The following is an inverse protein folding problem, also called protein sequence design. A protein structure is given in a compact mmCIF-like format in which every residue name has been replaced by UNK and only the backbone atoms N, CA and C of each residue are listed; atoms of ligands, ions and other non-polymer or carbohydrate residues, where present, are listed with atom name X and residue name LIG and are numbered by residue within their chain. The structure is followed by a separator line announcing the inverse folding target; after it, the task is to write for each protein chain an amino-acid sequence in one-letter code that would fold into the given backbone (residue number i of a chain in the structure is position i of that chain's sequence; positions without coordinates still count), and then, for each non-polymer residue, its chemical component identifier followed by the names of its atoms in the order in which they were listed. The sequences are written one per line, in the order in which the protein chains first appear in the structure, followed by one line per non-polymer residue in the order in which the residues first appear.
data_IF_077001929264
#
_entry.id   IF_077001929264
#
_cell.length_a   1.000
_cell.length_b   1.000
_cell.length_c   1.000
_cell.angle_alpha   90.00
_cell.angle_beta   90.00
_cell.angle_gamma   90.00
#
_symmetry.space_group_name_H-M   'P 1'
#
loop_
_entity.id
_entity.type
_entity.pdbx_description
1 polymer ?
#
# COMPACT_ATOMS: atom_id res chain seq x y z
N UNK A 1 -9.56 16.31 30.50
CA UNK A 1 -9.75 14.89 30.21
C UNK A 1 -8.40 14.08 30.46
N UNK A 2 -8.05 13.02 31.42
CA UNK A 2 -7.10 12.79 31.64
C UNK A 2 -6.61 11.37 31.16
N UNK A 3 -5.62 11.73 29.47
CA UNK A 3 -5.78 10.99 28.79
C UNK A 3 -4.83 9.52 29.42
N UNK A 4 -5.50 8.48 29.18
CA UNK A 4 -4.67 7.14 30.13
C UNK A 4 -3.65 6.75 29.17
N UNK A 5 -2.50 7.37 29.94
CA UNK A 5 -1.08 6.49 29.14
C UNK A 5 -1.32 5.44 28.63
N UNK A 6 -1.42 5.01 27.04
CA UNK A 6 -1.14 3.69 26.62
C UNK A 6 0.07 3.02 27.26
N UNK A 7 -0.22 1.62 27.31
CA UNK A 7 1.20 0.60 27.51
C UNK A 7 1.93 0.92 26.13
N UNK A 8 3.08 0.74 26.15
CA UNK A 8 3.95 1.00 24.96
C UNK A 8 3.14 -0.20 23.85
N UNK A 9 2.70 -2.01 24.54
CA UNK A 9 2.36 -2.99 23.64
C UNK A 9 1.25 -2.34 23.12
N UNK A 10 0.54 -1.47 23.89
CA UNK A 10 -0.97 -1.14 22.94
C UNK A 10 -0.83 0.10 22.41
N UNK A 11 0.12 1.02 22.27
CA UNK A 11 0.31 1.62 21.27
C UNK A 11 1.23 1.36 20.13
N UNK A 12 2.25 0.51 20.00
CA UNK A 12 2.90 -0.04 18.96
C UNK A 12 1.49 -0.67 18.14
N UNK A 13 0.87 -1.69 19.02
CA UNK A 13 -0.11 -2.42 18.18
C UNK A 13 -1.21 -1.50 17.36
N UNK A 14 -1.75 -0.65 18.35
CA UNK A 14 -2.42 0.75 17.48
C UNK A 14 -1.64 1.04 16.41
N UNK A 15 -0.29 1.52 16.36
CA UNK A 15 0.36 2.26 15.15
C UNK A 15 0.68 0.71 14.28
N UNK A 16 0.55 -0.39 14.59
CA UNK A 16 0.26 -1.32 13.25
C UNK A 16 -0.72 -1.34 12.52
N UNK A 17 -1.56 -1.14 13.34
CA UNK A 17 -3.37 -0.88 13.31
C UNK A 17 -3.88 -0.03 12.25
N UNK A 18 -3.28 1.29 12.32
CA UNK A 18 -2.92 2.38 11.69
C UNK A 18 -2.17 2.12 10.80
N UNK A 19 -1.66 1.62 9.94
CA UNK A 19 -0.71 1.05 8.69
C UNK A 19 -1.06 0.11 7.90
N UNK A 20 -2.18 -0.66 8.98
CA UNK A 20 -3.33 -1.28 7.94
C UNK A 20 -4.25 -0.76 7.81
N UNK A 21 -4.99 -0.20 8.75
CA UNK A 21 -6.19 0.73 7.83
C UNK A 21 -5.98 1.36 6.56
N UNK A 22 -4.97 2.23 6.27
CA UNK A 22 -4.32 3.12 5.42
C UNK A 22 -3.72 1.79 4.77
N UNK A 23 -3.83 1.06 4.41
CA UNK A 23 -3.43 0.04 3.87
C UNK A 23 -4.67 -0.36 2.54
N UNK A 24 -5.52 -0.35 4.05
CA UNK A 24 -6.68 -1.05 3.18
C UNK A 24 -8.05 -0.18 2.84
N UNK A 25 -8.07 1.06 3.23
CA UNK A 25 -8.53 2.17 2.27
C UNK A 25 -7.62 2.27 1.52
N UNK A 26 -6.88 2.29 0.38
CA UNK A 26 -6.29 2.15 -0.40
C UNK A 26 -6.27 1.10 -1.37
N UNK A 27 -6.47 0.39 -0.92
CA UNK A 27 -6.68 -1.17 -1.53
C UNK A 27 -8.48 -1.13 -1.93
N UNK A 28 -8.87 -0.53 -1.33
CA UNK A 28 -10.75 -0.22 -1.77
C UNK A 28 -10.49 0.87 -2.48
N UNK A 29 -10.01 1.96 -2.27
CA UNK A 29 -9.78 3.11 -3.17
C UNK A 29 -9.53 2.56 -4.85
N UNK A 30 -8.17 1.73 -4.92
CA UNK A 30 -7.91 1.13 -6.19
C UNK A 30 -8.71 0.41 -6.51
N UNK A 31 -9.12 -0.68 -5.97
CA UNK A 31 -10.44 -1.42 -6.36
C UNK A 31 -11.87 -0.67 -7.14
N UNK A 32 -12.22 0.36 -6.21
CA UNK A 32 -12.92 1.14 -7.03
C UNK A 32 -12.83 2.03 -8.26
N UNK A 33 -11.68 2.57 -8.23
CA UNK A 33 -10.90 3.47 -9.38
C UNK A 33 -11.00 2.21 -10.84
N UNK A 34 -10.33 0.88 -10.32
CA UNK A 34 -10.17 -0.35 -11.57
C UNK A 34 -11.38 -0.14 -11.94
N UNK A 35 -12.71 -0.87 -11.03
CA UNK A 35 -13.73 -0.75 -11.80
C UNK A 35 -14.60 0.36 -12.20
N UNK A 36 -14.12 1.43 -11.95
CA UNK A 36 -14.72 2.38 -12.46
C UNK A 36 -13.89 3.05 -14.29
N UNK A 37 -12.55 2.67 -14.38
CA UNK A 37 -12.03 2.61 -15.46
C UNK A 37 -12.63 1.30 -16.64
N UNK A 38 -12.65 0.84 -15.81
CA UNK A 38 -13.51 -0.80 -16.32
C UNK A 38 -14.89 -0.60 -17.31
N UNK A 39 -15.40 -0.15 -16.44
CA UNK A 39 -16.61 0.38 -17.01
C UNK A 39 -16.92 1.79 -17.83
N UNK A 40 -15.56 2.55 -17.93
CA UNK A 40 -15.48 3.55 -19.14
C UNK A 40 -14.85 3.00 -20.26
N UNK A 41 -14.55 1.72 -20.30
CA UNK A 41 -14.13 1.30 -21.75
C UNK A 41 -14.79 1.31 -22.94
N UNK A 42 -14.33 2.16 -24.33
CA UNK A 42 -15.44 2.39 -25.20
C UNK A 42 -15.75 1.13 -25.63
N UNK A 43 -15.22 -0.20 -25.79
CA UNK A 43 -16.31 -1.39 -26.63
C UNK A 43 -17.61 -1.95 -25.46
N UNK A 44 -17.57 -1.46 -24.36
CA UNK A 44 -18.93 -1.48 -23.23
C UNK A 44 -19.43 -0.19 -23.82
N UNK A 45 -19.55 0.49 -24.10
CA UNK A 45 -20.53 1.98 -24.41
C UNK A 45 -20.88 2.24 -25.45
N UNK A 46 -22.30 2.39 -26.00
CA UNK A 46 -22.64 2.50 -26.70
C UNK A 46 -22.66 4.07 -27.32
N UNK A 47 -21.57 4.33 -28.13
CA UNK A 47 -20.93 5.51 -29.17
C UNK A 47 -22.48 6.27 -29.78
N UNK A 48 -22.52 7.52 -29.50
CA UNK A 48 -23.92 7.87 -30.47
C UNK A 48 -22.72 8.73 -31.03
N UNK A 49 -22.93 8.84 -32.47
CA UNK A 49 -22.59 9.16 -33.68
C UNK A 49 -22.96 10.87 -33.87
N UNK A 50 -23.49 11.05 -33.28
CA UNK A 50 -24.42 12.95 -32.97
C UNK A 50 -23.49 13.49 -33.34
N UNK A 51 -22.83 14.55 -34.72
CA UNK A 51 -21.91 15.23 -34.10
C UNK A 51 -22.58 16.97 -34.18
N UNK A 52 -22.31 18.27 -34.01
CA UNK A 52 -22.52 19.47 -33.48
C UNK A 52 -21.21 20.16 -33.98
N UNK A 53 -22.30 21.24 -35.26
CA UNK A 53 -21.56 22.50 -36.15
C UNK A 53 -21.17 23.71 -34.67
N UNK A 54 -19.63 23.75 -35.00
CA UNK A 54 -19.79 24.68 -33.73
C UNK A 54 -19.06 26.18 -35.20
N UNK A 55 -19.72 27.46 -35.25
CA UNK A 55 -18.91 28.63 -35.68
C UNK A 55 -18.23 29.61 -34.72
N UNK A 56 -16.95 29.57 -35.31
CA UNK A 56 -16.26 30.59 -34.15
C UNK A 56 -16.01 32.02 -34.76
N UNK A 57 -16.58 33.16 -34.27
CA UNK A 57 -16.27 34.37 -34.74
C UNK A 57 -14.56 34.49 -34.38
N UNK A 58 -13.58 34.67 -35.49
CA UNK A 58 -12.10 34.87 -35.37
C UNK A 58 -11.86 36.00 -35.46
N UNK A 59 -12.39 37.13 -35.77
CA UNK A 59 -12.51 39.07 -35.63
C UNK A 59 -13.66 39.68 -35.62
N UNK A 60 -13.63 40.85 -35.16
CA UNK A 60 -14.51 42.18 -35.61
C UNK A 60 -15.01 42.31 -36.82
N UNK A 61 -14.24 41.95 -37.69
CA UNK A 61 -14.63 41.79 -39.30
C UNK A 61 -15.87 40.95 -39.62
N UNK A 62 -15.45 39.70 -38.48
CA UNK A 62 -17.17 38.79 -39.32
C UNK A 62 -16.67 37.68 -39.52
N UNK A 63 -15.11 37.33 -39.88
CA UNK A 63 -14.38 36.10 -40.28
C UNK A 63 -15.37 35.44 -39.22
N UNK A 64 -15.44 33.78 -40.18
CA UNK A 64 -16.01 32.56 -39.02
C UNK A 64 -15.38 31.42 -39.30
N UNK A 65 -15.03 30.47 -38.04
CA UNK A 65 -14.38 29.17 -38.57
C UNK A 65 -15.34 28.31 -38.09
N UNK A 66 -16.20 27.26 -39.05
CA UNK A 66 -16.45 26.04 -39.12
C UNK A 66 -15.81 25.22 -38.71
N UNK A 67 -16.02 24.31 -37.77
CA UNK A 67 -15.83 22.87 -37.85
C UNK A 67 -16.71 22.00 -36.77
N UNK A 68 -16.24 20.93 -37.05
CA UNK A 68 -17.48 19.71 -36.58
C UNK A 68 -16.65 19.22 -35.15
N UNK A 69 -17.64 18.78 -34.23
CA UNK A 69 -17.15 17.97 -33.01
C UNK A 69 -18.20 16.59 -32.86
N UNK A 70 -17.70 15.65 -32.07
CA UNK A 70 -18.33 14.66 -31.65
C UNK A 70 -18.72 15.04 -30.30
N UNK A 71 -19.27 15.61 -29.69
CA UNK A 71 -18.92 15.82 -28.41
C UNK A 71 -19.14 14.40 -27.70
N UNK A 72 -19.91 13.47 -27.60
CA UNK A 72 -20.16 11.82 -26.91
C UNK A 72 -18.71 11.26 -26.96
N UNK A 73 -18.26 11.32 -28.02
CA UNK A 73 -17.08 10.47 -28.39
C UNK A 73 -15.75 11.37 -27.27
N UNK A 74 -15.99 12.71 -27.50
CA UNK A 74 -14.67 13.63 -26.95
C UNK A 74 -14.96 13.29 -25.10
N UNK A 75 -16.14 13.41 -24.57
CA UNK A 75 -16.50 13.22 -23.29
C UNK A 75 -16.54 11.65 -22.45
N UNK A 76 -16.29 10.88 -23.88
CA UNK A 76 -15.55 9.60 -23.32
C UNK A 76 -14.43 9.48 -23.16
N UNK A 77 -13.65 10.16 -24.20
CA UNK A 77 -12.33 10.03 -24.09
C UNK A 77 -11.88 10.83 -22.90
N UNK A 78 -12.10 11.77 -22.29
CA UNK A 78 -12.23 12.86 -21.49
C UNK A 78 -12.30 11.90 -20.15
N UNK A 79 -13.17 11.03 -19.81
CA UNK A 79 -13.86 10.18 -18.77
C UNK A 79 -12.57 8.86 -18.95
N UNK A 80 -12.60 8.26 -19.45
CA UNK A 80 -11.40 7.24 -19.86
C UNK A 80 -9.69 7.91 -19.27
N UNK A 81 -9.26 9.01 -19.51
CA UNK A 81 -8.35 9.71 -19.51
C UNK A 81 -8.54 9.99 -17.76
N UNK A 82 -9.42 10.24 -17.43
CA UNK A 82 -9.85 10.75 -15.94
C UNK A 82 -9.71 9.55 -15.06
N UNK A 83 -10.28 8.32 -15.37
CA UNK A 83 -10.20 6.92 -14.33
C UNK A 83 -9.09 6.52 -14.71
N UNK A 84 -8.06 6.30 -15.61
CA UNK A 84 -7.47 5.86 -15.88
C UNK A 84 -5.76 6.72 -15.43
N UNK A 85 -6.28 8.05 -15.06
CA UNK A 85 -5.37 8.63 -14.06
C UNK A 85 -5.51 8.18 -12.78
N UNK A 86 -6.79 7.89 -12.22
CA UNK A 86 -7.07 7.90 -10.94
C UNK A 86 -6.91 6.27 -10.22
N UNK A 87 -6.77 5.48 -11.31
CA UNK A 87 -6.38 3.86 -11.50
C UNK A 87 -4.96 3.94 -10.69
N UNK A 88 -4.16 4.65 -12.01
CA UNK A 88 -2.37 4.68 -11.46
C UNK A 88 -1.96 5.36 -10.45
N UNK A 89 -2.83 6.32 -9.74
CA UNK A 89 -2.29 6.90 -8.44
C UNK A 89 -2.81 6.21 -7.54
N UNK A 90 -4.28 5.71 -7.53
CA UNK A 90 -4.43 4.73 -6.46
C UNK A 90 -3.52 3.52 -6.36
N UNK A 91 -3.21 3.07 -7.15
CA UNK A 91 -2.47 1.47 -7.65
C UNK A 91 -0.87 2.39 -6.58
N UNK A 92 -0.47 3.36 -6.91
CA UNK A 92 1.03 3.43 -6.64
C UNK A 92 0.89 3.56 -4.69
N UNK A 93 -0.27 4.04 -4.44
CA UNK A 93 -0.85 4.82 -3.28
C UNK A 93 -0.96 3.86 -2.66
N UNK A 94 -1.71 2.51 -2.77
CA UNK A 94 -1.93 1.20 -2.21
C UNK A 94 -0.84 0.23 -2.68
N UNK A 95 0.06 0.44 -3.44
CA UNK A 95 1.69 -0.36 -3.02
C UNK A 95 2.41 0.37 -2.33
N UNK A 96 2.98 1.96 -2.34
CA UNK A 96 3.66 2.09 -1.00
C UNK A 96 2.89 1.60 0.29
N UNK A 97 1.75 2.11 0.56
CA UNK A 97 1.03 1.89 2.08
C UNK A 97 0.93 0.32 2.35
N UNK A 98 1.02 -0.27 1.45
CA UNK A 98 0.96 -2.00 1.45
C UNK A 98 2.80 -2.55 1.75
N UNK A 99 3.07 -1.81 1.64
CA UNK A 99 4.82 -1.61 1.26
C UNK A 99 5.09 -1.34 3.05
N UNK A 100 4.49 -0.40 3.22
CA UNK A 100 4.80 0.17 4.47
C UNK A 100 4.27 0.01 5.91
N UNK A 101 3.19 -0.90 5.68
CA UNK A 101 2.35 -1.83 6.66
C UNK A 101 3.14 -3.05 6.88
N UNK A 102 3.55 -3.74 5.54
CA UNK A 102 4.59 -4.50 5.91
C UNK A 102 5.96 -4.83 6.44
N UNK A 103 6.21 -3.64 6.03
CA UNK A 103 7.89 -3.81 6.82
C UNK A 103 7.82 -2.58 7.97
N UNK A 104 6.53 -2.22 8.43
CA UNK A 104 6.60 -1.56 9.04
C UNK A 104 6.27 -2.69 10.44
N UNK A 105 5.13 -3.57 10.42
CA UNK A 105 4.96 -5.09 11.16
C UNK A 105 6.19 -5.48 11.35
N UNK A 106 6.76 -6.03 10.51
CA UNK A 106 8.11 -6.29 10.45
C UNK A 106 9.33 -6.04 11.32
N UNK A 107 9.43 -4.87 11.57
CA UNK A 107 10.31 -3.54 11.95
C UNK A 107 9.84 -4.13 13.53
N UNK A 108 8.24 -3.82 13.85
CA UNK A 108 7.95 -4.10 15.39
C UNK A 108 8.05 -5.36 15.65
N UNK A 109 8.02 -6.32 15.35
CA UNK A 109 8.66 -7.92 15.49
C UNK A 109 9.99 -7.56 15.89
N UNK A 110 10.89 -7.19 14.99
CA UNK A 110 12.58 -7.32 14.77
C UNK A 110 12.61 -6.46 15.87
N UNK A 111 12.22 -4.98 16.62
CA UNK A 111 12.38 -4.56 17.37
C UNK A 111 12.09 -5.51 19.32
N UNK A 112 10.61 -5.67 19.17
CA UNK A 112 10.21 -6.78 20.32
C UNK A 112 11.42 -7.62 20.37
N UNK A 113 11.95 -8.46 19.49
CA UNK A 113 13.18 -9.78 19.48
C UNK A 113 14.17 -9.20 19.97
N UNK A 114 14.68 -7.61 19.97
CA UNK A 114 16.04 -7.12 20.42
C UNK A 114 15.57 -6.73 21.98
N UNK A 115 14.57 -7.30 22.68
CA UNK A 115 14.09 -6.77 23.81
C UNK A 115 13.73 -4.85 23.95
N UNK A 116 13.42 -4.38 22.55
CA UNK A 116 13.09 -3.13 23.26
C UNK A 116 11.72 -2.93 23.34
N UNK A 117 11.45 -1.28 23.76
CA UNK A 117 9.77 -1.24 24.06
C UNK A 117 9.53 0.39 23.07
N UNK A 118 9.43 -0.13 21.88
CA UNK A 118 9.05 0.51 21.13
C UNK A 118 7.22 1.48 21.09
N UNK A 119 7.02 2.16 21.59
CA UNK A 119 5.87 2.77 21.39
C UNK A 119 4.79 2.90 20.18
N UNK A 120 5.54 3.03 19.17
CA UNK A 120 5.33 3.22 18.10
C UNK A 120 6.32 3.11 16.71
N UNK A 121 5.54 2.47 15.54
CA UNK A 121 6.81 2.48 14.67
C UNK A 121 7.20 3.71 13.67
N UNK A 122 8.75 3.54 13.70
CA UNK A 122 9.30 4.88 13.31
C UNK A 122 9.74 4.53 11.84
N UNK A 123 9.48 5.65 10.72
CA UNK A 123 9.96 5.65 9.68
C UNK A 123 11.07 6.53 9.57
N UNK A 124 11.77 6.48 9.04
CA UNK A 124 12.65 7.38 8.29
C UNK A 124 11.98 8.19 7.14
N UNK A 125 12.35 9.65 6.92
CA UNK A 125 11.89 9.81 5.86
C UNK A 125 13.10 10.82 4.90
N UNK A 126 13.09 10.53 3.83
CA UNK A 126 14.11 10.87 2.48
C UNK A 126 13.22 11.32 1.51
N UNK A 127 13.81 12.64 1.04
CA UNK A 127 12.85 13.27 -0.14
C UNK A 127 11.03 13.86 0.36
N UNK A 128 10.80 13.68 1.48
CA UNK A 128 9.41 13.24 1.23
C UNK A 128 9.13 12.16 1.04
N UNK A 129 9.62 10.62 1.27
CA UNK A 129 9.06 9.44 1.13
C UNK A 129 9.06 8.81 2.40
N UNK A 130 8.69 8.32 2.66
CA UNK A 130 8.89 7.42 3.87
C UNK A 130 9.94 6.04 3.74
N UNK A 131 11.09 6.07 3.75
CA UNK A 131 11.87 4.59 3.92
C UNK A 131 11.32 3.90 4.25
N UNK A 132 10.84 2.68 3.38
CA UNK A 132 11.16 1.23 3.94
C UNK A 132 11.97 0.42 5.48
N UNK A 133 11.23 -0.57 6.18
CA UNK A 133 12.19 -1.12 6.85
C UNK A 133 12.75 -2.59 6.14
N UNK A 134 13.83 -3.32 6.42
CA UNK A 134 13.88 -5.10 6.00
C UNK A 134 12.31 -5.29 6.54
N UNK A 135 12.37 -6.34 4.80
CA UNK A 135 11.26 -7.33 5.47
C UNK A 135 11.33 -8.62 5.81
N UNK A 136 12.60 -9.25 6.06
CA UNK A 136 12.51 -10.33 6.56
C UNK A 136 12.43 -10.70 8.32
N UNK A 137 11.98 -11.29 8.86
CA UNK A 137 11.23 -11.69 9.75
C UNK A 137 11.97 -13.38 10.28
N UNK A 138 13.66 -13.24 11.34
CA UNK A 138 13.45 -14.29 11.97
C UNK A 138 13.27 -14.90 13.38
N UNK A 139 13.37 -15.86 13.62
CA UNK A 139 13.54 -16.28 15.26
C UNK A 139 11.91 -16.78 15.46
N UNK A 140 10.84 -16.82 14.58
CA UNK A 140 9.54 -17.18 14.69
C UNK A 140 9.50 -19.33 14.78
N UNK A 141 10.09 -19.64 14.76
CA UNK A 141 10.47 -21.27 14.55
C UNK A 141 9.01 -21.92 15.51
N UNK A 142 8.84 -21.39 16.78
CA UNK A 142 7.52 -21.80 17.53
C UNK A 142 6.30 -21.16 16.94
N UNK A 143 6.06 -19.98 16.51
CA UNK A 143 5.03 -19.52 15.90
C UNK A 143 4.32 -20.66 14.74
N UNK A 144 2.69 -20.97 15.21
CA UNK A 144 2.21 -21.90 14.37
C UNK A 144 1.91 -21.41 12.72
N UNK A 145 2.13 -19.64 13.06
CA UNK A 145 1.85 -19.11 11.36
C UNK A 145 3.01 -19.20 10.16
N UNK A 146 4.37 -19.18 11.16
CA UNK A 146 5.41 -19.16 10.56
C UNK A 146 6.15 -19.70 9.37
N UNK A 147 5.26 -21.09 8.64
CA UNK A 147 5.11 -21.27 7.69
C UNK A 147 4.87 -20.25 6.55
N UNK A 148 3.44 -19.84 6.82
CA UNK A 148 2.88 -18.90 5.72
C UNK A 148 3.14 -17.61 5.91
N UNK A 149 4.11 -17.24 6.85
CA UNK A 149 4.74 -16.12 6.93
C UNK A 149 5.59 -15.73 5.75
N UNK A 150 6.70 -17.31 5.90
CA UNK A 150 7.84 -16.96 5.07
C UNK A 150 7.52 -17.59 3.50
N UNK A 151 6.16 -18.33 2.95
CA UNK A 151 6.01 -18.09 1.76
C UNK A 151 5.37 -16.87 1.47
N UNK A 152 4.42 -16.07 1.96
CA UNK A 152 4.09 -14.82 1.23
C UNK A 152 5.43 -13.33 1.64
N UNK A 153 6.52 -13.88 2.37
CA UNK A 153 7.64 -13.06 2.53
C UNK A 153 8.73 -13.63 0.81
N UNK A 154 8.79 -15.00 0.70
CA UNK A 154 9.13 -15.28 -0.33
C UNK A 154 8.32 -14.94 -1.80
N UNK A 155 7.60 -14.75 -1.94
CA UNK A 155 6.45 -14.23 -2.75
C UNK A 155 6.83 -12.38 -3.16
N UNK A 156 6.52 -12.09 -1.94
CA UNK A 156 6.29 -10.67 -2.14
C UNK A 156 8.63 -10.24 -2.62
N UNK A 157 9.41 -11.03 -2.13
CA UNK A 157 10.77 -10.55 -2.04
C UNK A 157 11.26 -11.25 -4.00
N UNK A 158 10.50 -12.22 -4.50
CA UNK A 158 10.62 -12.59 -5.79
C UNK A 158 9.69 -11.22 -6.21
N UNK A 159 8.76 -10.76 -6.56
CA UNK A 159 7.96 -9.49 -7.07
C UNK A 159 8.73 -7.93 -6.95
N UNK A 160 9.58 -7.99 -5.63
CA UNK A 160 10.13 -6.84 -5.15
C UNK A 160 11.88 -6.84 -6.42
N UNK A 161 12.03 -8.11 -6.33
CA UNK A 161 13.41 -8.31 -7.61
C UNK A 161 12.78 -8.22 -8.67
N UNK A 162 11.78 -8.97 -8.85
CA UNK A 162 11.40 -8.71 -10.56
C UNK A 162 11.30 -7.19 -10.63
N UNK A 163 10.58 -6.27 -9.86
CA UNK A 163 10.51 -4.71 -10.15
C UNK A 163 11.59 -3.93 -10.24
N UNK A 164 13.00 -4.86 -9.29
CA UNK A 164 13.91 -3.61 -9.20
C UNK A 164 14.71 -3.86 -10.80
N UNK A 165 14.51 -5.01 -11.34
CA UNK A 165 15.15 -5.69 -12.57
C UNK A 165 14.43 -5.37 -13.92
N UNK A 166 13.09 -5.02 -13.64
CA UNK A 166 12.40 -3.95 -14.51
C UNK A 166 12.87 -2.52 -14.69
N UNK A 167 13.10 -1.96 -13.22
CA UNK A 167 13.66 -0.79 -13.58
C UNK A 167 14.91 -0.64 -13.92
N UNK A 168 16.03 -1.56 -13.55
CA UNK A 168 17.33 -1.64 -14.21
C UNK A 168 17.46 -1.50 -15.44
N UNK A 169 16.45 -2.89 -16.51
CA UNK A 169 16.32 -2.71 -17.91
C UNK A 169 15.79 -1.17 -17.97
N UNK A 170 14.51 -0.88 -17.56
CA UNK A 170 13.84 0.83 -18.31
C UNK A 170 14.70 1.81 -18.07
N UNK A 171 15.78 1.76 -16.99
CA UNK A 171 17.46 2.96 -17.22
C UNK A 171 18.17 2.55 -18.12
N UNK A 172 18.08 1.84 -19.33
CA UNK A 172 19.18 1.45 -20.06
C UNK A 172 18.55 2.56 -21.56
N UNK A 173 19.73 2.98 -21.65
CA UNK A 173 19.30 4.07 -23.22
C UNK A 173 19.20 3.22 -24.06
N UNK A 174 19.45 2.60 -24.50
CA UNK A 174 19.28 1.22 -25.74
C UNK A 174 18.53 -0.59 -25.11
N UNK A 175 17.36 -0.48 -24.81
CA UNK A 175 17.10 -2.54 -25.22
C UNK A 175 17.40 -3.00 -26.52
N UNK A 176 17.51 -3.94 -26.32
CA UNK A 176 17.96 -4.80 -27.47
C UNK A 176 16.73 -5.97 -27.82
N UNK A 177 15.79 -6.67 -28.76
CA UNK A 177 14.49 -6.82 -28.33
C UNK A 177 14.02 -8.11 -27.60
N UNK A 178 16.03 -8.96 -27.31
CA UNK A 178 15.50 -9.79 -25.92
C UNK A 178 15.15 -8.84 -25.04
N UNK A 179 16.14 -7.86 -24.86
CA UNK A 179 15.67 -6.68 -23.44
C UNK A 179 14.64 -6.10 -23.22
N UNK A 180 14.10 -6.41 -24.44
CA UNK A 180 12.76 -5.79 -24.39
C UNK A 180 11.48 -7.32 -23.48
N UNK A 181 11.89 -7.93 -24.35
CA UNK A 181 10.91 -8.86 -23.81
C UNK A 181 11.33 -9.38 -22.49
N UNK A 182 12.38 -9.28 -21.77
CA UNK A 182 12.74 -9.62 -20.32
C UNK A 182 12.60 -8.45 -19.65
N UNK A 183 11.69 -7.09 -20.11
CA UNK A 183 11.21 -6.36 -19.37
C UNK A 183 9.92 -6.97 -19.46
N UNK A 184 9.35 -7.00 -20.39
CA UNK A 184 8.05 -7.57 -20.02
C UNK A 184 7.52 -8.56 -18.85
N UNK A 185 8.52 -9.62 -19.68
CA UNK A 185 8.42 -10.68 -18.03
C UNK A 185 8.64 -10.17 -17.05
N UNK A 186 9.64 -9.46 -16.74
CA UNK A 186 9.64 -8.51 -15.48
C UNK A 186 9.15 -7.59 -14.97
N UNK A 187 8.00 -6.99 -15.71
CA UNK A 187 6.70 -6.19 -15.00
C UNK A 187 5.77 -7.23 -14.70
N UNK A 188 5.62 -8.36 -15.49
CA UNK A 188 4.28 -9.03 -15.23
C UNK A 188 4.50 -9.96 -13.96
N UNK A 189 6.06 -10.11 -13.82
CA UNK A 189 6.35 -11.10 -12.48
C UNK A 189 5.97 -9.84 -11.42
N UNK A 190 6.65 -8.78 -11.59
CA UNK A 190 5.98 -8.14 -10.86
C UNK A 190 4.70 -7.48 -10.32
N UNK A 191 4.15 -7.64 -11.33
CA UNK A 191 2.55 -7.30 -10.82
C UNK A 191 2.19 -7.74 -9.66
N UNK A 192 1.30 -7.25 -9.00
CA UNK A 192 0.43 -7.46 -7.41
C UNK A 192 1.80 -7.40 -6.40
N UNK A 193 2.93 -6.48 -6.33
CA UNK A 193 3.48 -6.10 -5.06
C UNK A 193 2.48 -6.06 -4.27
N UNK A 194 1.81 -4.91 -4.37
CA UNK A 194 0.79 -4.33 -3.33
C UNK A 194 -0.18 -5.52 -2.42
N UNK A 195 -0.64 -6.53 -3.38
CA UNK A 195 -1.37 -7.91 -2.73
C UNK A 195 -0.51 -8.48 -2.25
N UNK A 196 0.47 -8.93 -2.68
CA UNK A 196 1.41 -9.62 -1.75
C UNK A 196 1.86 -8.86 -0.73
N UNK A 197 2.06 -7.70 -0.76
CA UNK A 197 2.90 -6.61 0.75
C UNK A 197 1.84 -6.98 1.68
N UNK A 198 0.56 -6.82 1.30
CA UNK A 198 -0.46 -6.39 1.64
C UNK A 198 -0.76 -7.75 2.39
N UNK A 199 -0.90 -8.63 2.29
CA UNK A 199 -0.98 -10.51 2.60
C UNK A 199 -0.19 -10.78 3.66
N UNK A 200 1.17 -10.06 3.28
CA UNK A 200 2.43 -10.32 4.27
C UNK A 200 2.13 -9.60 5.31
N UNK A 201 2.28 -8.51 5.16
CA UNK A 201 1.78 -7.46 6.58
C UNK A 201 0.78 -7.67 7.21
N UNK A 202 -0.50 -8.98 7.12
CA UNK A 202 -1.21 -9.20 7.98
C UNK A 202 -1.18 -10.46 8.32
N UNK A 203 -0.23 -11.42 7.84
CA UNK A 203 0.54 -12.35 8.67
C UNK A 203 1.51 -11.50 9.33
N UNK A 204 2.50 -11.15 9.44
CA UNK A 204 3.26 -10.23 10.37
C UNK A 204 2.42 -9.66 11.05
N UNK A 205 1.47 -8.66 11.13
CA UNK A 205 0.38 -8.34 12.17
C UNK A 205 0.25 -9.54 13.17
N UNK A 206 -0.38 -10.17 12.53
CA UNK A 206 -0.70 -11.48 13.70
C UNK A 206 0.51 -12.26 14.37
N UNK A 207 1.79 -12.55 13.83
CA UNK A 207 2.79 -12.49 14.20
C UNK A 207 3.21 -11.43 15.54
N UNK A 208 2.96 -10.43 15.47
CA UNK A 208 3.34 -9.38 16.63
C UNK A 208 2.84 -9.60 17.62
N UNK A 209 0.92 -10.07 17.41
CA UNK A 209 0.47 -10.47 18.67
C UNK A 209 1.12 -11.91 19.53
N UNK A 210 1.75 -13.04 18.48
CA UNK A 210 2.71 -13.91 19.17
C UNK A 210 3.81 -13.47 19.91
N UNK A 211 4.96 -12.59 19.52
CA UNK A 211 5.30 -11.82 20.07
C UNK A 211 5.93 -10.52 21.17
N UNK A 212 4.58 -10.60 21.13
CA UNK A 212 4.04 -9.54 22.45
C UNK A 212 2.94 -9.93 23.54
N UNK A 213 3.05 -11.90 23.25
CA UNK A 213 2.85 -12.65 24.15
C UNK A 213 3.22 -12.34 25.82
N UNK A 214 4.77 -12.48 26.07
CA UNK A 214 5.39 -12.53 26.97
C UNK A 214 4.78 -10.82 27.57
N UNK A 215 5.42 -9.82 26.47
CA UNK A 215 5.52 -8.53 27.17
C UNK A 215 4.39 -8.20 27.48
N UNK A 216 3.01 -8.55 27.56
CA UNK A 216 1.39 -8.42 27.87
C UNK A 216 1.49 -9.13 29.19
N UNK A 217 2.03 -10.08 29.36
CA UNK A 217 1.87 -10.87 30.59
C UNK A 217 2.89 -10.72 31.66
N UNK A 218 3.92 -9.83 31.39
CA UNK A 218 4.98 -9.20 32.48
C UNK A 218 4.33 -8.09 32.79
N UNK A 219 3.34 -7.34 32.14
CA UNK A 219 2.60 -6.11 32.70
C UNK A 219 1.69 -6.22 33.16
N UNK A 220 0.64 -7.62 33.17
CA UNK A 220 -0.07 -7.87 34.10
C UNK A 220 0.15 -8.43 35.34
N UNK A 221 1.38 -9.21 35.47
CA UNK A 221 2.08 -9.15 36.73
C UNK A 221 2.21 -8.52 37.37
N UNK A 222 2.76 -7.40 36.45
CA UNK A 222 3.54 -6.24 37.52
C UNK A 222 2.15 -5.26 37.66
N UNK A 223 1.04 -5.18 37.05
CA UNK A 223 0.29 -4.45 37.88
C UNK A 223 -0.46 -5.68 38.74
N UNK A 224 -0.96 -6.65 38.78
CA UNK A 224 -1.65 -7.70 39.94
C UNK A 224 -0.52 -7.10 41.29
N UNK A 225 0.92 -7.24 41.37
CA UNK A 225 1.46 -7.47 42.01
C UNK A 225 1.48 -5.68 42.98
N UNK A 226 1.34 -4.73 41.92
CA UNK A 226 0.94 -3.77 42.52
C UNK A 226 -0.40 -2.67 43.14
N UNK A 227 -1.30 -3.59 42.36
CA UNK A 227 -2.45 -3.65 43.55
C UNK A 227 -2.68 -4.32 44.71
N UNK A 228 -1.95 -5.31 44.75
CA UNK A 228 -1.81 -6.25 45.92
C UNK A 228 -1.10 -5.35 47.06
N UNK A 229 0.25 -4.56 46.90
CA UNK A 229 0.90 -3.64 47.44
C UNK A 229 0.26 -2.51 48.20
N UNK A 230 -0.71 -1.98 47.11
CA UNK A 230 -1.93 -0.69 47.07
C UNK A 230 -2.52 -1.48 48.51
N UNK A 231 -3.57 -2.43 48.33
CA UNK A 231 -4.52 -3.11 48.56
C UNK A 231 -3.60 -3.77 50.60
N UNK A 232 -2.45 -3.81 50.27
CA UNK A 232 -1.82 -4.03 51.57
C UNK A 232 -0.94 -2.93 52.39
N UNK A 233 -1.04 -1.78 51.52
CA UNK A 233 -0.82 -0.27 52.42
C UNK A 233 -1.78 0.18 53.17
N UNK A 234 -3.03 -0.24 52.45
CA UNK A 234 -4.56 0.55 52.64
C UNK A 234 -5.14 -0.06 54.52
N UNK A 235 -4.70 -1.26 54.98
CA UNK A 235 -4.64 -1.78 55.41
C UNK A 235 -3.85 -1.49 56.97
#
# INVERSE_FOLDING_TARGET
MKTKTLHWTDSLTDSVYALWETATEYRTAYLHAYLARHNAEFDRRRIHDGVIGICRRLNDRGDTRHHRRAPHFHALSLISDAYRRAERELQQRYEDAALLYASGAAWAIASVQRSETPPVVEFTEADGQLAHHGLEISGLDRYAGAHALRVAYQDLAVKLGAAGYAEDLAAREYLADHEAGELHAALDDAAGIADAAYAYGQLAHKALHFVLLEPIRDRERQLALARALRAASDN
#
